data_IF_686247034910
#
_entry.id   IF_686247034910
#
_cell.length_a   1.000
_cell.length_b   1.000
_cell.length_c   1.000
_cell.angle_alpha   90.00
_cell.angle_beta   90.00
_cell.angle_gamma   90.00
#
_symmetry.space_group_name_H-M   'P 1'
#
loop_
_entity.id
_entity.type
_entity.pdbx_description
1 polymer ?
#
# COMPACT_ATOMS: atom_id res chain seq x y z
N UNK A 1 -12.36 2.13 -14.91
CA UNK A 1 -11.07 0.40 -14.19
C UNK A 1 -11.75 1.16 -12.19
N UNK A 2 -11.57 -0.11 -11.51
CA UNK A 2 -11.71 0.26 -9.66
C UNK A 2 -9.96 0.70 -9.56
N UNK A 3 -9.74 1.25 -8.89
CA UNK A 3 -8.90 1.75 -8.34
C UNK A 3 -7.97 0.38 -7.53
N UNK A 4 -6.64 0.19 -8.40
CA UNK A 4 -5.46 -0.81 -8.10
C UNK A 4 -5.64 -0.86 -6.45
N UNK A 5 -6.21 -2.11 -5.84
CA UNK A 5 -5.75 -2.25 -4.33
C UNK A 5 -4.15 -2.90 -4.05
N UNK A 6 -3.46 -2.08 -3.19
CA UNK A 6 -2.00 -2.11 -2.97
C UNK A 6 -2.27 -3.00 -2.01
N UNK A 7 -1.71 -4.06 -1.87
CA UNK A 7 -1.59 -5.50 -0.75
C UNK A 7 -0.09 -6.29 -1.09
N UNK A 8 0.92 -5.30 -0.55
CA UNK A 8 1.80 -5.98 -0.62
C UNK A 8 2.04 -7.69 0.45
N UNK A 9 2.65 -8.69 0.06
CA UNK A 9 2.47 -10.42 1.15
C UNK A 9 3.83 -11.08 0.21
N UNK A 10 4.82 -11.26 1.50
CA UNK A 10 5.46 -11.90 1.72
C UNK A 10 4.69 -13.43 1.37
N UNK A 11 5.50 -14.07 0.28
CA UNK A 11 5.00 -15.48 -0.04
C UNK A 11 6.74 -16.08 0.61
N UNK A 12 6.36 -17.30 1.32
CA UNK A 12 7.80 -17.93 1.63
C UNK A 12 7.44 -19.69 0.93
N UNK A 13 8.30 -20.04 0.45
CA UNK A 13 8.64 -21.50 0.04
C UNK A 13 9.72 -22.09 0.42
N UNK A 14 10.04 -23.45 -0.07
CA UNK A 14 11.47 -23.94 0.25
C UNK A 14 11.83 -24.19 -0.87
N UNK A 15 13.39 -24.37 -0.98
CA UNK A 15 14.19 -24.70 -2.06
C UNK A 15 15.56 -25.35 -1.60
N UNK A 16 15.93 -25.88 -2.61
CA UNK A 16 17.27 -27.14 -2.60
C UNK A 16 18.20 -26.47 -3.39
N UNK A 17 19.19 -26.45 -2.04
CA UNK A 17 20.19 -25.22 -2.12
C UNK A 17 21.15 -26.44 -2.39
N UNK A 18 22.87 -25.63 -2.78
CA UNK A 18 24.24 -26.67 -2.87
C UNK A 18 24.27 -26.85 -1.45
N UNK A 19 23.81 -25.76 -0.20
CA UNK A 19 24.04 -26.28 1.34
C UNK A 19 22.97 -27.15 2.22
N UNK A 20 22.03 -27.77 1.53
CA UNK A 20 20.92 -28.14 1.66
C UNK A 20 19.14 -27.46 1.76
N UNK A 21 18.38 -27.33 2.13
CA UNK A 21 17.13 -26.79 2.15
C UNK A 21 16.96 -25.94 2.90
N UNK A 22 16.43 -24.70 2.14
CA UNK A 22 16.81 -23.37 2.70
C UNK A 22 14.98 -22.79 2.45
N UNK A 23 14.66 -21.49 3.38
CA UNK A 23 13.48 -21.06 3.32
C UNK A 23 14.20 -19.44 2.13
N UNK A 24 13.19 -19.51 1.04
CA UNK A 24 12.88 -18.47 0.11
C UNK A 24 11.50 -17.67 0.83
N UNK A 25 11.84 -16.81 0.38
CA UNK A 25 10.69 -14.99 0.76
C UNK A 25 10.60 -14.59 -0.05
N UNK A 26 9.76 -13.90 -0.72
CA UNK A 26 9.67 -12.99 -1.86
C UNK A 26 8.22 -12.12 -1.69
N UNK A 27 8.36 -10.53 -1.74
CA UNK A 27 7.55 -9.93 -1.74
C UNK A 27 6.68 -10.03 -3.18
N UNK A 28 5.42 -9.77 -3.50
CA UNK A 28 4.36 -9.72 -4.56
C UNK A 28 3.38 -9.02 -3.58
N UNK A 29 2.89 -8.40 -4.81
CA UNK A 29 1.47 -6.85 -4.99
C UNK A 29 0.37 -7.54 -5.38
N UNK A 30 -0.73 -7.21 -5.42
CA UNK A 30 -2.10 -7.48 -6.14
C UNK A 30 -2.04 -5.96 -7.63
N UNK A 31 -0.76 -5.12 -7.36
CA UNK A 31 -0.64 -4.63 -8.52
C UNK A 31 0.01 -5.43 -9.38
N UNK A 32 0.69 -6.28 -9.36
CA UNK A 32 1.48 -7.21 -10.38
C UNK A 32 3.23 -6.89 -9.75
N UNK A 33 3.14 -6.03 -9.37
CA UNK A 33 4.59 -5.76 -8.79
C UNK A 33 5.03 -7.35 -7.96
N UNK A 34 6.28 -7.64 -8.48
CA UNK A 34 7.11 -8.99 -7.86
C UNK A 34 8.39 -7.96 -7.56
N UNK A 35 9.01 -8.14 -6.03
CA UNK A 35 10.15 -7.89 -5.65
C UNK A 35 11.42 -9.18 -5.61
N UNK A 36 12.12 -8.86 -5.10
CA UNK A 36 13.85 -9.89 -5.33
C UNK A 36 13.40 -10.98 -3.97
N UNK A 37 14.39 -12.22 -4.39
CA UNK A 37 14.06 -12.98 -3.35
C UNK A 37 15.15 -12.99 -2.42
N UNK A 38 14.47 -13.11 -1.22
CA UNK A 38 15.73 -13.81 0.24
C UNK A 38 15.51 -14.87 0.49
N UNK A 39 16.86 -14.94 1.29
CA UNK A 39 17.12 -16.02 2.00
C UNK A 39 16.60 -15.91 3.59
N UNK A 40 16.74 -14.52 3.87
CA UNK A 40 16.34 -13.54 4.90
C UNK A 40 14.67 -12.97 4.76
N UNK A 41 13.85 -13.87 5.71
CA UNK A 41 12.33 -12.76 5.91
C UNK A 41 12.44 -11.12 6.42
N UNK A 42 13.47 -10.81 7.00
CA UNK A 42 13.46 -9.12 7.02
C UNK A 42 13.97 -8.47 6.10
N UNK A 43 15.04 -9.13 4.98
CA UNK A 43 14.94 -8.23 3.98
C UNK A 43 13.18 -8.33 2.96
N UNK A 44 12.47 -9.47 3.02
CA UNK A 44 11.52 -9.38 2.32
C UNK A 44 10.53 -8.33 3.05
N UNK A 45 10.16 -8.60 4.41
CA UNK A 45 9.83 -7.32 5.13
C UNK A 45 9.67 -5.92 4.64
N UNK A 46 11.05 -5.92 4.97
CA UNK A 46 11.95 -4.56 4.63
C UNK A 46 11.28 -3.60 3.45
N UNK A 47 11.15 -4.92 2.34
CA UNK A 47 10.69 -3.95 1.00
C UNK A 47 9.08 -4.19 0.73
N UNK A 48 8.52 -5.20 1.72
CA UNK A 48 6.65 -4.75 2.08
C UNK A 48 6.26 -3.79 2.49
N UNK A 49 7.39 -2.83 3.53
CA UNK A 49 7.12 -1.90 4.00
C UNK A 49 7.45 -0.82 2.93
N UNK A 50 8.47 -0.74 2.07
CA UNK A 50 8.89 0.11 1.32
C UNK A 50 7.73 0.47 0.10
N UNK A 51 7.07 -0.30 -0.20
CA UNK A 51 6.26 -0.64 -1.63
C UNK A 51 4.82 -0.42 -1.26
N UNK A 52 4.37 -0.38 0.72
CA UNK A 52 3.18 -0.52 0.85
C UNK A 52 3.36 1.37 0.86
N UNK A 53 4.68 2.28 1.62
CA UNK A 53 5.01 3.24 2.07
C UNK A 53 4.84 4.41 0.57
N UNK A 54 5.18 3.58 -0.50
CA UNK A 54 5.50 4.05 -1.83
C UNK A 54 4.23 4.61 -2.96
N UNK A 55 3.29 3.26 -2.59
CA UNK A 55 2.48 2.91 -3.00
C UNK A 55 0.75 3.45 -2.18
N UNK A 56 0.86 4.44 -0.96
CA UNK A 56 0.17 4.69 -0.27
C UNK A 56 -0.77 6.12 -0.55
N UNK A 57 -1.70 5.88 -0.63
CA UNK A 57 -2.00 7.29 -1.39
C UNK A 57 -1.64 8.96 -0.44
N UNK A 58 -2.06 9.59 -1.03
CA UNK A 58 -1.95 11.11 0.31
C UNK A 58 -3.10 10.87 1.04
N UNK A 59 -2.03 11.50 2.97
CA UNK A 59 -3.28 11.33 3.94
C UNK A 59 -4.63 11.44 4.13
N UNK A 60 -5.20 12.43 3.26
CA UNK A 60 -6.56 12.74 3.30
C UNK A 60 -7.19 11.97 2.60
N UNK A 61 -6.69 11.45 1.69
CA UNK A 61 -7.27 9.79 0.26
C UNK A 61 -7.44 8.91 1.61
N UNK A 62 -6.55 9.20 2.86
CA UNK A 62 -6.59 7.81 3.41
C UNK A 62 -7.97 7.04 4.50
N UNK A 63 -8.18 5.86 4.35
CA UNK A 63 -8.99 5.81 5.80
C UNK A 63 -9.20 6.18 6.83
N UNK A 64 -9.49 7.24 7.63
CA UNK A 64 -9.74 7.34 8.79
C UNK A 64 -10.32 6.78 9.71
N UNK A 65 -11.19 5.75 9.13
CA UNK A 65 -12.06 4.58 10.42
C UNK A 65 -11.83 3.22 9.57
N UNK A 66 -10.77 2.67 9.39
CA UNK A 66 -10.71 1.28 8.69
C UNK A 66 -11.85 0.57 8.96
N UNK A 67 -11.57 -0.16 10.24
CA UNK A 67 -12.73 -1.04 10.60
C UNK A 67 -14.27 -0.88 10.52
N UNK A 68 -14.61 0.47 10.59
CA UNK A 68 -15.79 0.72 9.85
C UNK A 68 -15.87 0.51 8.39
N UNK A 69 -15.03 1.17 7.88
CA UNK A 69 -14.68 1.31 6.19
C UNK A 69 -14.39 -0.29 5.52
N UNK A 70 -14.25 -1.19 6.19
CA UNK A 70 -13.59 -2.13 6.19
C UNK A 70 -12.62 -2.39 4.93
N UNK A 71 -11.82 -1.47 5.41
CA UNK A 71 -10.17 -1.70 4.56
C UNK A 71 -9.05 -1.15 5.05
N UNK A 72 -8.20 -1.31 4.91
CA UNK A 72 -6.80 -0.56 5.32
C UNK A 72 -6.46 0.62 5.49
N UNK A 73 -6.11 1.04 6.77
CA UNK A 73 -5.42 2.01 6.99
C UNK A 73 -4.90 2.92 6.06
N UNK A 74 -3.98 2.29 5.25
CA UNK A 74 -3.44 2.65 4.07
C UNK A 74 -4.26 3.19 2.46
N UNK A 75 -5.00 2.76 2.63
CA UNK A 75 -6.17 2.32 1.34
C UNK A 75 -6.37 3.71 0.94
N UNK A 76 -6.44 4.16 -0.23
CA UNK A 76 -7.56 4.87 -0.57
C UNK A 76 -8.93 4.80 0.14
N UNK A 77 -9.91 5.40 0.54
CA UNK A 77 -11.05 4.83 1.04
C UNK A 77 -12.05 5.96 0.40
N UNK A 78 -13.16 5.08 -0.44
CA UNK A 78 -13.85 6.18 -0.58
C UNK A 78 -15.28 6.67 -0.40
N UNK A 79 -15.05 6.28 0.71
CA UNK A 79 -15.76 7.07 2.02
C UNK A 79 -14.79 8.41 2.67
N UNK A 80 -14.10 8.65 3.01
CA UNK A 80 -13.02 9.44 3.57
C UNK A 80 -12.63 10.25 2.45
N UNK A 81 -12.38 9.65 1.38
CA UNK A 81 -11.28 10.52 0.37
C UNK A 81 -12.38 11.47 -0.57
N UNK A 82 -14.24 10.90 -0.62
CA UNK A 82 -14.89 11.84 -1.47
C UNK A 82 -15.53 12.28 -0.52
N UNK A 83 -15.33 12.62 0.35
CA UNK A 83 -15.91 13.43 1.46
C UNK A 83 -15.82 15.22 1.49
N UNK A 84 -16.39 15.44 0.72
CA UNK A 84 -16.23 16.98 1.08
C UNK A 84 -15.89 17.92 2.07
N UNK A 85 -15.01 18.70 2.27
CA UNK A 85 -15.14 19.57 2.94
C UNK A 85 -16.17 20.35 3.88
N UNK A 86 -16.14 20.60 4.88
CA UNK A 86 -17.34 21.88 5.61
C UNK A 86 -17.01 23.08 4.57
N UNK A 87 -18.06 23.74 4.39
CA UNK A 87 -17.78 25.11 4.22
C UNK A 87 -17.14 25.81 5.01
N UNK A 88 -15.80 26.50 4.59
CA UNK A 88 -14.90 27.11 5.34
C UNK A 88 -13.77 26.73 6.07
N UNK A 89 -13.78 25.22 5.88
CA UNK A 89 -12.80 24.32 6.27
C UNK A 89 -11.97 23.56 4.65
N UNK A 90 -12.26 24.66 3.77
CA UNK A 90 -11.30 23.87 2.26
C UNK A 90 -9.90 24.36 2.58
N UNK A 91 -9.21 23.84 2.26
CA UNK A 91 -7.80 23.70 2.32
C UNK A 91 -7.67 24.73 1.21
N UNK A 92 -6.64 25.62 1.43
CA UNK A 92 -6.55 26.70 0.68
C UNK A 92 -5.76 27.08 -0.47
N UNK A 93 -4.75 25.58 -0.32
CA UNK A 93 -4.52 25.16 -1.82
C UNK A 93 -5.11 24.25 -2.55
N UNK A 94 -6.39 23.85 -2.03
CA UNK A 94 -7.30 23.17 -3.06
C UNK A 94 -8.21 24.40 -3.90
N UNK A 95 -8.06 25.43 -3.06
CA UNK A 95 -9.03 26.24 -3.62
C UNK A 95 -8.36 26.84 -4.63
N UNK A 96 -6.94 27.04 -5.01
CA UNK A 96 -6.08 28.08 -5.83
C UNK A 96 -5.67 27.47 -7.28
N UNK A 97 -6.27 25.82 -7.42
CA UNK A 97 -5.61 25.32 -8.18
C UNK A 97 -6.83 25.11 -9.76
N UNK A 98 -7.22 26.55 -10.38
CA UNK A 98 -7.03 26.56 -11.76
C UNK A 98 -7.49 27.55 -12.46
N UNK A 99 -6.67 28.80 -12.70
CA UNK A 99 -7.13 30.05 -13.84
C UNK A 99 -6.96 29.28 -15.43
N UNK A 100 -8.06 29.48 -15.64
CA UNK A 100 -8.16 28.67 -17.30
C UNK A 100 -7.52 29.71 -17.57
#
# INVERSE_FOLDING_TARGET
>A
MPPIRHRPRVHRWREDTSQGEAWCYQVRCECGTEFGEYYAERLAETERAEHRMAVAPPREQRCRDPKRHRMQSWDRCCVCADQLPLPGMEDPAALAGNPR
#
